data_IF_798727784458
#
_entry.id   IF_798727784458
#
_cell.length_a   1.000
_cell.length_b   1.000
_cell.length_c   1.000
_cell.angle_alpha   90.00
_cell.angle_beta   90.00
_cell.angle_gamma   90.00
#
_symmetry.space_group_name_H-M   'P 1'
#
loop_
_entity.id
_entity.type
_entity.pdbx_description
1 polymer ?
#
# COMPACT_ATOMS: atom_id res chain seq x y z
N UNK A 1 17.66 -8.24 -9.24
CA UNK A 1 16.36 -7.51 -9.05
C UNK A 1 15.72 -7.76 -7.61
N UNK A 2 15.30 -7.24 -6.91
CA UNK A 2 14.44 -7.32 -5.60
C UNK A 2 13.65 -6.56 -5.65
N UNK A 3 12.35 -7.40 -5.25
CA UNK A 3 11.06 -6.31 -5.56
C UNK A 3 10.48 -7.00 -3.99
N UNK A 4 9.56 -5.28 -2.96
CA UNK A 4 9.51 -5.46 -2.17
C UNK A 4 7.72 -5.68 -2.48
N UNK A 5 6.91 -6.39 -2.01
CA UNK A 5 5.73 -6.44 -1.85
C UNK A 5 4.65 -6.30 -0.36
N UNK A 6 3.65 -5.44 -0.54
CA UNK A 6 2.87 -4.79 0.18
C UNK A 6 1.62 -5.29 -0.19
N UNK A 7 0.45 -5.66 0.84
CA UNK A 7 -0.60 -6.24 0.66
C UNK A 7 -1.58 -6.13 1.73
N UNK A 8 -3.06 -5.77 1.66
CA UNK A 8 -3.90 -5.61 3.05
C UNK A 8 -3.47 -4.63 4.08
N UNK A 9 -3.43 -3.53 3.09
CA UNK A 9 -3.52 -2.48 4.46
C UNK A 9 -4.46 -1.99 5.04
N UNK A 10 -5.57 -2.09 4.44
CA UNK A 10 -6.87 -2.47 4.92
C UNK A 10 -7.09 -0.47 5.77
N UNK A 11 -6.42 0.55 5.31
CA UNK A 11 -6.72 1.93 5.34
C UNK A 11 -5.71 1.88 7.54
N UNK A 12 -4.83 0.94 7.85
CA UNK A 12 -3.85 1.48 8.63
C UNK A 12 -2.56 2.03 8.43
N UNK A 13 -2.38 3.71 8.50
CA UNK A 13 -1.23 4.58 8.32
C UNK A 13 -0.61 4.21 8.96
N UNK A 14 -1.01 4.08 9.43
CA UNK A 14 0.87 3.68 10.63
C UNK A 14 1.73 2.60 10.82
N UNK A 15 0.83 1.81 10.00
CA UNK A 15 1.34 0.39 10.11
C UNK A 15 2.04 0.40 8.59
N UNK A 16 1.28 1.01 7.58
CA UNK A 16 1.96 1.28 6.13
C UNK A 16 2.98 2.12 6.46
N UNK A 17 3.04 3.05 7.39
CA UNK A 17 4.38 3.74 7.06
C UNK A 17 5.57 3.06 7.88
N UNK A 18 5.20 2.30 9.11
CA UNK A 18 6.55 1.18 9.51
C UNK A 18 7.04 1.09 8.38
N UNK A 19 6.19 -0.57 7.86
CA UNK A 19 6.14 -1.12 5.92
C UNK A 19 6.91 -0.24 4.91
N UNK A 20 7.08 0.87 4.90
CA UNK A 20 7.27 1.57 4.38
C UNK A 20 9.29 1.86 4.31
N UNK A 21 9.20 2.15 5.99
CA UNK A 21 10.49 2.49 6.00
C UNK A 21 10.98 1.52 6.46
N UNK A 22 10.68 -0.30 6.42
CA UNK A 22 11.28 -1.01 6.48
C UNK A 22 11.85 -1.42 4.81
N UNK A 23 10.97 -0.79 3.98
CA UNK A 23 11.38 -1.44 2.18
C UNK A 23 11.97 -0.45 2.32
N UNK A 24 11.90 1.11 2.48
CA UNK A 24 13.26 1.97 2.75
C UNK A 24 14.66 1.46 2.72
N UNK A 25 14.77 0.95 3.78
CA UNK A 25 16.22 0.30 4.82
C UNK A 25 16.69 -0.94 3.91
N UNK A 26 15.72 -1.59 3.05
CA UNK A 26 16.29 -2.37 2.52
C UNK A 26 16.80 -2.18 1.17
N UNK A 27 16.41 -1.36 0.69
CA UNK A 27 16.65 -0.14 -1.02
C UNK A 27 16.31 -1.81 -2.37
N UNK A 28 14.97 -1.99 -2.15
CA UNK A 28 14.63 -2.71 -3.31
C UNK A 28 14.86 -2.06 -4.79
N UNK A 29 15.14 -2.81 -5.71
CA UNK A 29 14.84 -2.39 -7.12
C UNK A 29 13.49 -1.63 -7.30
N UNK A 30 12.06 -2.24 -7.02
CA UNK A 30 10.54 -1.79 -6.89
C UNK A 30 9.88 -2.43 -5.90
N UNK A 31 8.90 -1.19 -5.63
CA UNK A 31 7.37 -1.44 -4.52
C UNK A 31 6.29 -1.82 -5.47
N UNK A 32 5.74 -3.02 -4.92
CA UNK A 32 4.46 -3.33 -5.58
C UNK A 32 3.26 -3.98 -4.35
N UNK A 33 1.99 -3.36 -4.87
CA UNK A 33 0.93 -2.90 -3.58
C UNK A 33 -0.14 -4.16 -4.40
N UNK A 34 -0.59 -5.51 -3.42
CA UNK A 34 -1.62 -6.36 -3.97
C UNK A 34 -2.78 -5.92 -3.76
N UNK A 35 -3.26 -4.82 -2.97
CA UNK A 35 -4.67 -4.32 -3.30
C UNK A 35 -4.73 -3.96 -1.25
N UNK A 36 -6.11 -3.86 -1.53
CA UNK A 36 -7.13 -3.87 0.12
C UNK A 36 -5.96 -2.70 0.49
N UNK A 37 -5.60 -1.56 -0.06
CA UNK A 37 -5.51 -0.11 0.64
C UNK A 37 -6.25 0.37 1.44
N UNK A 38 -7.39 0.27 1.17
CA UNK A 38 -9.06 1.04 2.39
C UNK A 38 -9.70 -0.62 2.74
N UNK A 39 -10.13 -0.25 3.25
CA UNK A 39 -10.55 -1.26 4.29
C UNK A 39 -11.29 -0.68 5.60
N UNK A 40 -11.48 -1.52 7.00
CA UNK A 40 -11.68 -1.08 8.13
C UNK A 40 -10.92 0.15 8.64
N UNK A 41 -9.39 0.23 8.86
CA UNK A 41 -8.58 1.12 9.17
C UNK A 41 -9.62 2.72 8.86
N UNK A 42 -8.81 3.42 9.75
CA UNK A 42 -9.50 4.79 10.74
C UNK A 42 -8.92 5.89 9.32
N UNK A 43 -8.02 5.60 8.34
CA UNK A 43 -6.93 6.77 7.39
C UNK A 43 -6.81 6.31 5.92
N UNK A 44 -8.02 5.89 5.26
CA UNK A 44 -8.24 4.76 4.21
C UNK A 44 -7.53 6.12 3.09
N UNK A 45 -7.82 7.28 3.13
CA UNK A 45 -6.92 7.76 2.16
C UNK A 45 -6.00 8.63 2.21
N UNK A 46 -5.35 8.33 3.46
CA UNK A 46 -3.99 8.78 3.84
C UNK A 46 -2.90 7.61 3.00
N UNK A 47 -3.55 6.58 3.45
CA UNK A 47 -2.94 4.79 2.84
C UNK A 47 -2.79 4.94 1.17
N UNK A 48 -3.97 5.37 0.96
CA UNK A 48 -4.00 5.26 -1.14
C UNK A 48 -3.24 6.65 -1.30
N UNK A 49 -3.18 7.74 -0.83
CA UNK A 49 -2.15 8.39 -1.30
C UNK A 49 -0.50 8.38 -0.99
N UNK A 50 -0.64 7.31 0.04
CA UNK A 50 1.03 6.43 0.11
C UNK A 50 1.27 5.66 -1.01
N UNK A 51 0.49 4.66 -1.35
CA UNK A 51 0.54 4.12 -2.14
C UNK A 51 0.73 4.30 -3.51
N UNK A 52 0.20 5.58 -3.55
CA UNK A 52 0.22 5.96 -5.17
C UNK A 52 1.25 6.99 -5.53
N UNK A 53 1.95 7.17 -4.11
CA UNK A 53 2.95 8.29 -4.14
C UNK A 53 4.42 7.02 -4.46
N UNK A 54 3.95 5.94 -3.54
CA UNK A 54 5.16 5.11 -3.71
C UNK A 54 5.51 3.52 -3.87
N UNK A 55 4.56 3.33 -4.81
CA UNK A 55 4.09 1.70 -5.67
C UNK A 55 4.25 1.57 -7.02
N UNK A 56 5.44 1.02 -7.49
CA UNK A 56 5.10 1.10 -9.30
C UNK A 56 4.12 0.64 -9.51
N UNK A 57 3.80 -0.70 -9.39
CA UNK A 57 2.71 -1.67 -9.26
C UNK A 57 1.67 -1.93 -8.48
N UNK A 58 0.75 -1.47 -8.88
CA UNK A 58 -1.12 -1.01 -7.93
C UNK A 58 -2.05 -2.37 -8.38
N UNK A 59 -1.95 -3.07 -7.36
CA UNK A 59 -3.85 -3.88 -7.99
C UNK A 59 -5.11 -3.38 -7.28
N UNK A 60 -5.94 -3.47 -7.68
CA UNK A 60 -7.19 -2.94 -6.93
C UNK A 60 -7.57 -4.51 -6.53
N UNK A 61 -7.95 -4.48 -4.86
CA UNK A 61 -8.15 -5.26 -4.01
C UNK A 61 -9.91 -5.48 -3.94
N UNK A 62 -10.09 -6.73 -3.16
CA UNK A 62 -11.50 -6.45 -3.39
C UNK A 62 -12.51 -5.39 -2.51
N UNK A 63 -11.35 -4.95 -1.66
CA UNK A 63 -11.91 -3.53 -0.52
C UNK A 63 -11.77 -2.47 -1.02
N UNK A 64 -11.39 -2.48 -2.50
CA UNK A 64 -11.20 -1.25 -3.37
C UNK A 64 -12.29 -1.06 -4.27
N UNK A 65 -12.81 -2.20 -4.81
CA UNK A 65 -13.59 -1.82 -5.41
C UNK A 65 -14.56 -1.21 -5.82
N UNK A 66 -15.42 -1.08 -4.36
CA UNK A 66 -16.38 -0.03 -3.88
C UNK A 66 -15.82 1.51 -3.85
N UNK A 67 -14.45 1.78 -4.25
CA UNK A 67 -14.19 3.13 -4.12
C UNK A 67 -13.59 3.64 -5.73
N UNK A 68 -14.10 2.67 -6.59
CA UNK A 68 -13.51 3.13 -8.14
C UNK A 68 -15.10 3.57 -8.93
N UNK A 69 -15.86 3.30 -8.31
CA UNK A 69 -17.21 4.68 -9.03
C UNK A 69 -17.92 5.59 -8.74
#
# INVERSE_FOLDING_TARGET
>A
MRIAVLSDIHGNVVALKRALEAVDALQPDSLFCLGDVVGYGPEPEACVELIRARADVRLAGNHGRQWLT
#
